data_IF_672551527601
#
_entry.id   IF_672551527601
#
_cell.length_a   1.000
_cell.length_b   1.000
_cell.length_c   1.000
_cell.angle_alpha   90.00
_cell.angle_beta   90.00
_cell.angle_gamma   90.00
#
_symmetry.space_group_name_H-M   'P 1'
#
loop_
_entity.id
_entity.type
_entity.pdbx_description
1 polymer ?
#
# COMPACT_ATOMS: atom_id res chain seq x y z
N UNK A 1 7.37 12.72 7.43
CA UNK A 1 5.78 12.15 7.02
C UNK A 1 7.13 10.79 6.86
N UNK A 2 6.24 9.27 7.81
CA UNK A 2 6.48 8.01 7.52
C UNK A 2 5.51 7.36 7.68
N UNK A 3 5.42 6.19 6.76
CA UNK A 3 4.00 5.08 6.65
C UNK A 3 3.58 4.12 7.66
N UNK A 4 2.67 4.41 8.58
CA UNK A 4 2.05 4.03 9.36
C UNK A 4 1.08 2.77 9.39
N UNK A 5 0.56 3.01 8.31
CA UNK A 5 -0.30 1.89 8.17
C UNK A 5 -0.41 1.73 6.96
N UNK A 6 -0.80 0.28 7.03
CA UNK A 6 -1.38 -0.15 5.21
C UNK A 6 -2.77 -1.34 5.39
N UNK A 7 -3.20 -1.30 4.76
CA UNK A 7 -4.72 -1.93 4.04
C UNK A 7 -4.25 -2.43 2.88
N UNK A 8 -4.42 -3.99 2.49
CA UNK A 8 -4.54 -4.50 1.17
C UNK A 8 -6.06 -5.46 1.16
N UNK A 9 -6.83 -5.40 0.31
CA UNK A 9 -8.05 -5.76 -0.02
C UNK A 9 -7.76 -6.63 -1.65
N UNK A 10 -8.03 -8.03 -1.54
CA UNK A 10 -7.79 -8.25 -3.11
C UNK A 10 -6.87 -8.26 -3.82
N UNK A 11 -5.18 -8.36 -3.45
CA UNK A 11 -4.46 -8.26 -4.22
C UNK A 11 -3.22 -9.14 -4.32
N UNK A 12 -3.96 -10.06 -5.33
CA UNK A 12 -2.88 -11.67 -5.55
C UNK A 12 -3.24 -12.48 -4.39
N UNK A 13 -1.96 -12.83 -3.81
CA UNK A 13 -2.68 -13.94 -2.70
C UNK A 13 -3.09 -13.60 -1.18
N UNK A 14 -3.01 -11.89 -1.29
CA UNK A 14 -3.78 -11.39 -0.41
C UNK A 14 -5.30 -10.78 -0.24
N UNK A 15 -6.24 -11.99 0.24
CA UNK A 15 -7.67 -11.36 0.16
C UNK A 15 -7.97 -10.50 1.10
N UNK A 16 -7.11 -9.94 2.79
CA UNK A 16 -7.33 -8.95 3.32
C UNK A 16 -6.71 -8.86 3.79
N UNK A 17 -5.64 -7.37 4.20
CA UNK A 17 -4.40 -7.32 4.85
C UNK A 17 -4.86 -5.57 5.67
N UNK A 18 -4.73 -6.15 6.78
CA UNK A 18 -5.15 -4.88 7.87
C UNK A 18 -3.74 -4.25 8.69
N UNK A 19 -2.38 -4.01 8.60
CA UNK A 19 -1.63 -3.83 9.45
C UNK A 19 -0.70 -2.25 9.91
N UNK A 20 -0.76 -2.21 11.26
CA UNK A 20 0.12 -1.01 11.82
C UNK A 20 1.82 -1.16 11.38
N UNK A 21 2.21 0.16 11.05
CA UNK A 21 3.99 -0.12 10.34
C UNK A 21 4.50 0.57 11.48
N UNK A 22 5.56 -0.08 12.45
CA UNK A 22 6.85 0.72 12.94
C UNK A 22 7.80 1.02 12.05
N UNK A 23 8.86 1.80 12.56
CA UNK A 23 9.93 2.15 12.00
C UNK A 23 11.23 1.04 11.49
N UNK A 24 10.90 0.10 11.82
CA UNK A 24 11.34 -1.08 11.42
C UNK A 24 10.18 -1.90 11.18
N UNK A 25 9.61 -2.46 10.15
CA UNK A 25 8.51 -3.85 10.45
C UNK A 25 9.13 -4.93 9.13
N UNK A 26 9.25 -5.84 9.97
CA UNK A 26 9.90 -7.33 9.54
C UNK A 26 8.72 -8.30 9.43
N UNK A 27 8.45 -8.90 7.87
CA UNK A 27 7.94 -10.06 7.60
C UNK A 27 8.50 -11.25 7.40
N UNK A 28 7.92 -12.05 8.95
CA UNK A 28 8.20 -13.33 8.68
C UNK A 28 6.96 -14.19 8.39
N UNK A 29 7.23 -15.66 8.03
CA UNK A 29 6.39 -16.63 6.84
C UNK A 29 7.40 -17.48 6.13
N UNK A 30 6.63 -18.67 5.82
CA UNK A 30 7.30 -18.98 4.94
C UNK A 30 7.58 -18.59 3.50
N UNK A 31 8.38 -19.15 2.24
CA UNK A 31 7.93 -19.12 0.99
C UNK A 31 6.69 -18.89 0.28
N UNK A 32 5.95 -17.51 -0.49
CA UNK A 32 4.78 -17.47 -1.11
C UNK A 32 4.09 -17.64 0.07
N UNK A 33 4.06 -16.96 1.23
CA UNK A 33 3.03 -16.34 2.17
C UNK A 33 2.17 -14.66 2.25
N UNK A 34 2.89 -14.51 0.99
CA UNK A 34 2.40 -13.49 0.26
C UNK A 34 3.45 -11.69 0.59
N UNK A 35 4.30 -12.05 1.33
CA UNK A 35 5.56 -11.15 1.29
C UNK A 35 5.53 -9.98 0.52
N UNK A 36 6.07 -11.07 -0.81
CA UNK A 36 5.89 -10.21 -1.72
C UNK A 36 5.55 -9.70 -2.54
N UNK A 37 3.83 -10.30 -2.11
CA UNK A 37 2.80 -9.13 -2.60
C UNK A 37 2.32 -8.00 -1.72
N UNK A 38 2.50 -8.33 -0.01
CA UNK A 38 2.59 -6.52 0.40
C UNK A 38 3.48 -5.82 -0.11
N UNK A 39 4.74 -5.98 -0.21
CA UNK A 39 5.76 -4.97 -0.27
C UNK A 39 5.42 -4.25 -2.20
N UNK A 40 5.12 -5.09 -3.20
CA UNK A 40 4.97 -4.96 -4.41
C UNK A 40 3.06 -3.85 -4.48
N UNK A 41 2.23 -4.32 -3.03
CA UNK A 41 1.24 -3.33 -2.96
C UNK A 41 2.00 -2.03 -2.30
N UNK A 42 2.69 -1.77 -1.22
CA UNK A 42 3.49 -0.81 -1.47
C UNK A 42 3.63 -0.09 -2.15
N UNK A 43 4.66 -0.85 -3.44
CA UNK A 43 5.45 -0.05 -4.70
C UNK A 43 4.29 0.54 -5.09
N UNK A 44 3.03 -0.09 -5.75
CA UNK A 44 2.09 0.48 -6.60
C UNK A 44 1.44 1.35 -5.92
N UNK A 45 1.07 1.24 -4.78
CA UNK A 45 0.16 2.25 -4.26
C UNK A 45 1.44 3.86 -3.77
N UNK A 46 2.71 3.67 -3.88
CA UNK A 46 3.40 5.30 -3.87
C UNK A 46 4.51 4.87 -5.40
N UNK A 47 3.75 4.57 -6.16
CA UNK A 47 4.66 4.80 -7.34
C UNK A 47 3.94 6.03 -8.12
N UNK A 48 5.21 6.76 -8.72
CA UNK A 48 5.14 8.24 -9.04
C UNK A 48 4.60 8.56 -10.59
N UNK A 49 3.72 7.71 -11.09
CA UNK A 49 3.76 6.74 -12.83
C UNK A 49 2.55 6.93 -12.82
N UNK A 50 1.02 7.04 -11.85
CA UNK A 50 -0.14 6.98 -12.05
C UNK A 50 -0.38 7.71 -13.40
N UNK A 51 -0.82 7.52 -14.74
CA UNK A 51 -1.81 8.14 -15.71
C UNK A 51 -0.74 8.28 -17.07
N UNK A 52 0.66 7.99 -16.96
CA UNK A 52 1.26 8.12 -17.56
C UNK A 52 1.27 6.95 -18.95
N UNK A 53 1.73 5.97 -18.54
CA UNK A 53 1.98 4.66 -19.31
C UNK A 53 1.73 3.40 -18.69
N UNK A 54 0.68 3.55 -17.59
CA UNK A 54 0.22 2.15 -16.79
C UNK A 54 0.60 2.61 -15.82
N UNK A 55 0.11 2.20 -14.29
CA UNK A 55 0.02 2.49 -13.58
C UNK A 55 0.24 1.60 -11.97
N UNK A 56 1.02 0.38 -12.94
CA UNK A 56 1.83 -0.88 -12.29
C UNK A 56 0.82 -1.96 -11.97
N UNK A 57 -0.61 -1.49 -11.90
CA UNK A 57 -1.83 -2.34 -12.12
C UNK A 57 -1.45 -3.13 -13.39
N UNK A 58 -1.57 -4.31 -13.00
CA UNK A 58 -2.12 -5.53 -13.85
C UNK A 58 -3.33 -6.31 -13.86
N UNK A 59 -3.94 -6.90 -14.89
CA UNK A 59 -4.57 -8.23 -14.26
C UNK A 59 -4.31 -9.20 -13.70
N UNK A 60 -3.21 -9.20 -13.05
CA UNK A 60 -2.77 -9.97 -12.54
C UNK A 60 -2.22 -9.88 -10.69
N UNK A 61 -2.97 -8.72 -10.77
CA UNK A 61 -2.25 -8.41 -9.70
C UNK A 61 -3.88 -8.49 -8.55
N UNK A 62 -5.35 -8.61 -9.33
CA UNK A 62 -6.50 -9.00 -8.77
C UNK A 62 -5.95 -10.20 -7.90
N UNK A 63 -6.71 -10.58 -7.07
CA UNK A 63 -7.36 -11.97 -6.47
C UNK A 63 -8.18 -12.50 -6.85
N UNK A 64 -7.60 -13.51 -7.56
CA UNK A 64 -8.54 -14.96 -7.38
C UNK A 64 -8.93 -15.75 -6.65
N UNK A 65 -9.89 -15.93 -5.95
CA UNK A 65 -10.28 -17.07 -4.94
C UNK A 65 -9.89 -18.74 -5.62
N UNK A 66 -10.27 -19.31 -7.12
CA UNK A 66 -10.22 -20.24 -7.45
C UNK A 66 -9.38 -19.61 -9.11
N UNK A 67 -9.08 -20.59 -9.45
CA UNK A 67 -8.63 -20.31 -11.24
C UNK A 67 -9.45 -19.93 -12.14
N UNK A 68 -10.58 -20.38 -12.41
CA UNK A 68 -11.73 -20.42 -12.90
C UNK A 68 -12.45 -18.65 -12.34
N UNK A 69 -12.17 -18.27 -11.53
CA UNK A 69 -12.90 -16.83 -10.98
C UNK A 69 -12.88 -16.10 -12.05
N UNK A 70 -13.47 -15.35 -12.81
CA UNK A 70 -13.27 -14.63 -13.80
C UNK A 70 -12.86 -13.16 -12.62
N UNK A 71 -11.50 -12.29 -12.66
CA UNK A 71 -10.89 -11.28 -12.21
C UNK A 71 -12.47 -9.77 -12.40
N UNK A 72 -12.19 -10.01 -13.70
CA UNK A 72 -13.90 -8.56 -14.20
C UNK A 72 -14.87 -8.76 -13.18
N UNK A 73 -15.16 -10.12 -12.51
CA UNK A 73 -16.15 -10.27 -11.49
C UNK A 73 -15.93 -9.85 -10.14
N UNK A 74 -14.53 -9.89 -9.87
CA UNK A 74 -14.29 -9.52 -8.58
C UNK A 74 -14.54 -7.67 -8.16
N UNK A 75 -14.60 -7.40 -6.54
CA UNK A 75 -14.93 -6.02 -6.21
C UNK A 75 -13.52 -5.29 -6.43
N UNK A 76 -12.39 -5.41 -6.99
CA UNK A 76 -11.11 -5.33 -7.20
C UNK A 76 -10.15 -5.15 -5.96
N UNK A 77 -9.01 -4.71 -6.65
CA UNK A 77 -7.76 -4.43 -5.30
C UNK A 77 -8.62 -2.88 -4.54
N UNK A 78 -7.92 -3.00 -3.01
CA UNK A 78 -7.89 -1.80 -2.83
C UNK A 78 -6.17 -2.00 -1.88
N UNK A 79 -5.96 -0.58 -1.91
CA UNK A 79 -4.41 -0.77 -1.51
C UNK A 79 -4.70 0.69 -0.57
N UNK A 80 -5.04 1.10 0.54
CA UNK A 80 -4.48 2.27 1.71
C UNK A 80 -3.21 2.59 2.55
N UNK A 81 -2.79 3.17 2.00
CA UNK A 81 -1.73 3.45 2.78
C UNK A 81 -1.97 4.85 3.75
N UNK A 82 -1.39 4.76 4.81
CA UNK A 82 -1.65 5.95 5.41
C UNK A 82 0.03 6.46 6.47
N UNK A 83 0.57 7.67 6.17
CA UNK A 83 1.39 8.18 6.66
C UNK A 83 1.22 9.27 7.37
N UNK A 84 2.01 9.54 8.49
CA UNK A 84 1.77 10.31 9.74
C UNK A 84 2.78 10.79 10.36
N UNK A 85 2.88 11.84 11.13
CA UNK A 85 3.79 12.21 11.64
C UNK A 85 4.14 11.42 13.03
N UNK A 86 5.83 11.52 13.36
CA UNK A 86 5.91 10.69 14.64
C UNK A 86 5.59 11.11 15.69
N UNK A 87 6.05 12.84 15.90
CA UNK A 87 5.22 13.22 16.77
C UNK A 87 4.26 14.64 16.00
N UNK A 88 4.14 15.67 17.15
CA UNK A 88 3.05 16.35 16.73
C UNK A 88 3.98 17.76 16.45
N UNK A 89 3.42 17.99 14.79
CA UNK A 89 4.55 19.06 14.77
C UNK A 89 5.86 19.05 14.02
N UNK A 90 5.57 17.58 13.74
CA UNK A 90 7.61 17.40 13.44
C UNK A 90 7.46 17.86 11.90
N UNK A 91 6.22 17.78 10.90
CA UNK A 91 6.15 17.96 9.44
C UNK A 91 6.32 19.86 9.35
N UNK A 92 7.16 20.31 8.81
CA UNK A 92 7.97 21.73 8.16
C UNK A 92 6.50 22.22 8.00
N UNK A 93 6.30 23.65 8.18
CA UNK A 93 5.20 24.12 7.61
C UNK A 93 4.99 24.28 6.14
N UNK A 94 6.12 24.02 5.33
CA UNK A 94 6.18 24.51 3.92
C UNK A 94 5.61 23.21 3.14
N UNK A 95 5.84 21.99 4.21
CA UNK A 95 4.80 20.88 3.54
C UNK A 95 3.44 20.74 3.79
N UNK A 96 3.29 21.62 5.28
CA UNK A 96 1.73 21.76 5.70
C UNK A 96 1.16 22.10 4.54
N UNK A 97 1.83 23.58 4.06
CA UNK A 97 0.59 24.31 3.34
C UNK A 97 0.58 23.51 1.96
N UNK A 98 1.63 22.97 1.77
CA UNK A 98 1.99 22.26 -0.02
C UNK A 98 0.69 21.00 -0.03
N UNK A 99 0.12 20.39 1.33
CA UNK A 99 -0.67 19.77 1.24
C UNK A 99 -2.12 20.08 2.33
N UNK A 100 -2.14 21.45 2.16
CA UNK A 100 -3.20 21.66 3.33
C UNK A 100 -4.51 20.89 2.78
N UNK A 101 -4.83 20.68 1.69
CA UNK A 101 -6.20 20.28 1.09
C UNK A 101 -6.10 18.51 1.45
N UNK A 102 -5.39 18.06 1.88
CA UNK A 102 -5.25 16.68 1.82
C UNK A 102 -4.51 16.46 3.49
N UNK A 103 -3.91 17.28 4.14
CA UNK A 103 -3.19 17.01 5.90
C UNK A 103 -4.66 16.89 6.72
N UNK A 104 -4.57 16.15 7.39
CA UNK A 104 -5.62 15.90 8.91
C UNK A 104 -4.94 16.18 9.71
N UNK A 105 -5.42 16.39 10.61
CA UNK A 105 -4.56 16.28 12.40
C UNK A 105 -5.85 15.61 12.74
N UNK A 106 -4.78 14.79 13.99
CA UNK A 106 -5.68 13.73 14.80
C UNK A 106 -6.10 14.75 16.14
N UNK A 107 -7.47 14.88 16.39
CA UNK A 107 -7.58 15.40 18.02
C UNK A 107 -7.41 14.94 19.12
N UNK A 108 -6.94 13.83 18.49
CA UNK A 108 -6.77 13.27 19.99
C UNK A 108 -5.05 13.50 20.46
N UNK A 109 -4.35 13.26 19.18
CA UNK A 109 -2.38 12.94 19.91
C UNK A 109 -1.48 14.61 18.94
N UNK A 110 -2.69 15.17 18.31
CA UNK A 110 -2.07 16.41 17.97
C UNK A 110 -1.70 15.91 16.57
N UNK A 111 -1.40 14.70 15.67
CA UNK A 111 -0.54 14.48 15.09
C UNK A 111 -1.30 14.55 13.53
N UNK A 112 -0.30 15.39 12.40
CA UNK A 112 -1.13 15.27 11.40
C UNK A 112 -0.43 13.99 10.73
N UNK A 113 -1.61 13.38 9.45
CA UNK A 113 -1.76 12.14 8.64
C UNK A 113 -2.68 12.75 7.27
N UNK A 114 -2.06 11.81 6.65
CA UNK A 114 -2.64 11.71 4.97
C UNK A 114 -2.45 10.50 4.89
N UNK A 115 -4.00 9.97 4.35
CA UNK A 115 -4.40 8.67 4.09
C UNK A 115 -4.68 8.81 2.18
N UNK A 116 -3.59 7.54 1.38
CA UNK A 116 -4.20 7.97 0.18
C UNK A 116 -4.61 5.74 0.02
N UNK A 117 -5.32 6.30 -0.73
CA UNK A 117 -6.30 4.66 -1.40
C UNK A 117 -5.82 4.57 -2.95
N UNK A 118 -5.05 3.53 -3.15
CA UNK A 118 -5.20 3.56 -4.82
C UNK A 118 -5.66 2.10 -4.66
N UNK A 119 -6.95 1.71 -6.11
CA UNK A 119 -7.90 1.26 -6.53
C UNK A 119 -7.36 0.41 -7.70
N UNK A 120 -8.12 -0.68 -8.08
CA UNK A 120 -8.05 -1.18 -9.34
C UNK A 120 -9.37 -1.49 -9.72
N UNK A 121 -9.94 -1.55 -10.80
CA UNK A 121 -11.33 -2.20 -10.64
C UNK A 121 -11.38 -2.65 -12.59
N UNK A 122 -12.36 -3.97 -13.00
CA UNK A 122 -12.53 -4.08 -14.07
C UNK A 122 -13.64 -2.91 -14.52
N UNK A 123 -13.54 -2.31 -15.96
CA UNK A 123 -14.60 -1.42 -16.40
C UNK A 123 -15.49 -2.26 -17.44
N UNK A 124 -16.65 -2.74 -17.30
CA UNK A 124 -17.14 -3.36 -18.42
C UNK A 124 -17.78 -2.13 -19.42
N UNK A 125 -18.16 -0.94 -19.31
CA UNK A 125 -17.40 -0.06 -20.74
C UNK A 125 -16.56 -0.46 -21.03
N UNK A 126 -15.40 0.02 -20.31
CA UNK A 126 -13.83 0.31 -21.14
C UNK A 126 -13.36 -1.07 -21.64
N UNK A 127 -14.01 -1.94 -20.87
CA UNK A 127 -13.32 -3.27 -21.43
C UNK A 127 -11.97 -3.40 -21.01
N UNK A 128 -11.14 -2.27 -19.68
CA UNK A 128 -10.05 -2.62 -19.17
C UNK A 128 -10.23 -2.27 -18.03
N UNK A 129 -9.11 -2.70 -17.16
CA UNK A 129 -8.66 -2.53 -15.31
C UNK A 129 -8.67 -1.17 -15.31
N UNK A 130 -9.23 -0.16 -14.45
CA UNK A 130 -9.64 1.03 -14.53
C UNK A 130 -9.08 1.53 -13.06
N UNK A 131 -7.51 1.76 -13.45
CA UNK A 131 -6.58 2.47 -11.67
C UNK A 131 -7.23 3.63 -11.06
N UNK A 132 -7.68 3.86 -10.04
CA UNK A 132 -8.15 5.35 -9.69
C UNK A 132 -7.67 5.19 -8.36
N UNK A 133 -7.24 6.54 -7.79
CA UNK A 133 -6.76 7.13 -6.49
C UNK A 133 -7.25 8.14 -5.84
N UNK A 134 -7.42 8.16 -4.41
CA UNK A 134 -8.56 9.25 -4.16
C UNK A 134 -7.62 9.41 -2.42
N UNK A 135 -7.72 10.56 -2.08
CA UNK A 135 -7.25 10.51 -0.74
C UNK A 135 -8.42 10.95 0.83
N UNK A 136 -8.29 10.08 1.68
CA UNK A 136 -9.41 9.75 2.76
C UNK A 136 -9.08 10.45 3.52
N UNK A 137 -10.59 10.73 4.20
CA UNK A 137 -10.46 11.30 5.27
C UNK A 137 -10.26 10.59 6.81
N UNK A 138 -10.36 10.71 8.07
CA UNK A 138 -10.28 10.69 9.30
C UNK A 138 -11.17 9.21 9.46
N UNK A 139 -12.59 9.35 9.18
CA UNK A 139 -13.73 8.63 8.87
C UNK A 139 -13.24 7.23 7.51
N UNK A 140 -12.52 7.51 7.17
CA UNK A 140 -11.84 6.50 5.47
C UNK A 140 -13.15 7.22 4.45
N UNK A 141 -13.57 8.06 4.23
CA UNK A 141 -14.34 8.88 3.35
C UNK A 141 -13.49 9.50 2.18
N UNK A 142 -14.24 9.36 1.20
CA UNK A 142 -13.11 10.38 -0.04
C UNK A 142 -13.29 11.51 -0.04
N UNK A 143 -12.31 12.13 0.06
CA UNK A 143 -11.68 13.60 0.02
C UNK A 143 -12.06 14.23 -1.54
N UNK A 144 -12.84 15.26 -1.65
CA UNK A 144 -13.30 15.91 -2.66
C UNK A 144 -12.71 17.38 -3.19
N UNK A 145 -13.23 17.43 -4.70
CA UNK A 145 -12.93 19.05 -5.00
C UNK A 145 -11.29 18.80 -4.78
N UNK A 146 -10.65 20.15 -4.30
CA UNK A 146 -9.53 20.19 -4.34
C UNK A 146 -8.35 19.35 -4.19
N UNK A 147 -8.96 18.71 -3.09
CA UNK A 147 -8.00 17.14 -2.87
C UNK A 147 -7.56 16.45 -3.17
N UNK A 148 -8.72 16.33 -4.72
CA UNK A 148 -8.50 15.00 -5.68
C UNK A 148 -7.59 16.24 -6.84
N UNK A 149 -6.93 16.66 -6.66
CA UNK A 149 -6.08 17.20 -7.97
C UNK A 149 -4.57 16.69 -7.82
N UNK A 150 -4.28 15.95 -8.84
CA UNK A 150 -3.18 15.29 -9.36
C UNK A 150 -1.98 16.11 -8.96
N UNK A 151 -1.80 17.22 -8.63
CA UNK A 151 -1.22 18.49 -8.22
C UNK A 151 -0.72 17.53 -6.81
N UNK A 152 -2.02 17.57 -6.01
CA UNK A 152 -1.50 16.99 -4.42
C UNK A 152 -1.16 15.89 -4.03
N UNK A 153 -1.35 14.86 -5.14
CA UNK A 153 -0.64 13.52 -5.32
C UNK A 153 0.44 13.83 -5.61
N UNK A 154 1.14 14.68 -6.83
CA UNK A 154 2.89 14.27 -7.06
C UNK A 154 3.31 15.75 -5.95
N UNK A 155 3.18 16.29 -5.40
CA UNK A 155 3.42 17.15 -3.95
C UNK A 155 3.57 16.13 -3.15
N UNK A 156 2.46 14.83 -2.53
CA UNK A 156 2.55 14.27 -1.39
C UNK A 156 3.76 12.71 -1.77
N UNK A 157 3.63 12.80 -2.86
CA UNK A 157 5.21 12.01 -3.11
C UNK A 157 6.40 12.85 -3.14
N UNK A 158 6.89 13.82 -3.64
CA UNK A 158 7.84 14.59 -3.24
C UNK A 158 8.51 14.38 -2.19
N UNK A 159 7.45 14.72 -1.15
CA UNK A 159 7.38 14.66 0.73
C UNK A 159 7.71 13.37 1.18
N UNK A 160 7.55 12.23 0.12
CA UNK A 160 7.59 10.81 0.88
C UNK A 160 9.09 9.90 0.34
N UNK A 161 9.66 9.69 1.80
CA UNK A 161 11.25 9.18 1.45
C UNK A 161 11.16 7.87 0.94
N UNK A 162 10.72 7.17 -0.84
CA UNK A 162 10.70 6.53 -1.41
C UNK A 162 12.05 5.54 -1.01
N UNK A 163 13.04 6.39 -0.45
CA UNK A 163 14.37 5.53 -0.32
C UNK A 163 14.50 3.94 0.10
N UNK A 164 13.78 3.66 0.98
CA UNK A 164 13.94 2.53 1.88
C UNK A 164 13.16 0.79 1.74
N UNK A 165 12.64 0.97 0.27
CA UNK A 165 12.04 -0.33 0.33
C UNK A 165 13.28 -1.78 -0.13
N UNK A 166 14.64 -1.25 -0.05
CA UNK A 166 15.77 -1.97 -0.34
C UNK A 166 16.01 -2.81 0.96
N UNK A 167 15.48 -2.55 2.17
CA UNK A 167 16.19 -2.51 3.58
C UNK A 167 15.10 -3.43 3.90
N UNK A 168 14.25 -4.78 3.47
CA UNK A 168 13.24 -5.14 4.10
C UNK A 168 14.13 -6.92 3.82
N UNK A 169 14.93 -6.95 4.57
CA UNK A 169 15.57 -8.13 5.24
C UNK A 169 14.33 -9.21 5.29
N UNK A 170 14.53 -9.46 4.31
CA UNK A 170 13.31 -11.15 4.02
C UNK A 170 14.33 -12.07 4.91
N UNK A 171 13.78 -12.41 5.84
CA UNK A 171 14.38 -13.91 6.71
C UNK A 171 13.48 -15.09 5.97
N UNK A 172 14.07 -15.68 5.55
CA UNK A 172 13.64 -16.84 5.09
C UNK A 172 14.18 -18.16 5.67
N UNK A 173 13.29 -18.37 6.65
CA UNK A 173 13.77 -19.45 7.62
C UNK A 173 13.49 -21.10 6.87
N UNK A 174 14.94 -21.14 6.35
CA UNK A 174 15.03 -22.35 5.69
C UNK A 174 15.40 -23.41 6.02
N UNK A 175 14.37 -23.97 7.45
CA UNK A 175 15.07 -25.52 8.05
C UNK A 175 14.98 -26.49 7.38
N UNK A 176 16.61 -26.75 6.79
CA UNK A 176 17.04 -27.82 6.34
C UNK A 176 16.61 -28.99 7.60
N UNK A 177 15.79 -30.09 7.58
CA UNK A 177 16.09 -31.21 8.32
C UNK A 177 17.37 -31.90 8.33
N UNK A 178 17.60 -31.31 9.62
CA UNK A 178 18.99 -32.57 9.84
C UNK A 178 18.37 -33.83 9.99
N UNK A 179 18.51 -34.68 8.21
CA UNK A 179 18.48 -35.94 8.45
C UNK A 179 19.76 -36.47 9.22
N UNK A 180 19.28 -37.40 10.60
CA UNK A 180 20.78 -38.08 11.47
C UNK A 180 20.48 -39.43 10.63
N UNK A 181 21.73 -39.36 9.88
CA UNK A 181 21.91 -40.78 9.44
C UNK A 181 22.46 -41.53 10.73
N UNK A 182 21.43 -42.17 11.27
CA UNK A 182 22.15 -43.20 11.66
C UNK A 182 22.50 -44.32 11.94
N UNK A 183 24.05 -44.58 11.67
CA UNK A 183 24.92 -46.06 11.78
C UNK A 183 24.04 -47.43 12.89
N UNK A 184 23.61 -48.10 12.31
CA UNK A 184 23.13 -49.43 12.88
C UNK A 184 24.49 -50.17 12.69
N UNK A 185 25.18 -51.10 13.55
CA UNK A 185 25.83 -52.35 13.54
C UNK A 185 26.61 -53.03 12.47
#
# INVERSE_FOLDING_TARGET
>A
MRLTHLKIENFRSIKQLDIELGDTTVFIGPNNAGKTAVLDAIRIALTRRWGQRGTGFTEYDVHLATETDDPKASSGVVIEVRTEEAEAGEWPDSLQQDLDDIVQTDPATGRSFITLQSSCRWDAAEGCFQPSWVFLNAARAPLAGHSARRTNLERFWQYLPVFYLVHFVMLTTSFRHARSSGAAC
#
